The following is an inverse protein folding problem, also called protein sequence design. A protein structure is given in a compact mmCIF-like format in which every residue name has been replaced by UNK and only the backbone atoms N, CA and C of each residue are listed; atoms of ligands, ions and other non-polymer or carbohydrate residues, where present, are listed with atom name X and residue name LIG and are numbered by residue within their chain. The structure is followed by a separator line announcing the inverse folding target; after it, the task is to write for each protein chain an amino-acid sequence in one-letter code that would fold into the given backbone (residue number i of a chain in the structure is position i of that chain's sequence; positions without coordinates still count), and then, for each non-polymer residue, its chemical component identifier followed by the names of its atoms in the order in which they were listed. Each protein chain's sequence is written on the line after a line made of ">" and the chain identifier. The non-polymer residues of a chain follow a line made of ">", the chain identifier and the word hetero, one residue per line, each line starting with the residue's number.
data_IF_060820925497
#
_entry.id   IF_060820925497
#
_cell.length_a   1.000
_cell.length_b   1.000
_cell.length_c   1.000
_cell.angle_alpha   90.00
_cell.angle_beta   90.00
_cell.angle_gamma   90.00
#
_symmetry.space_group_name_H-M   'P 1'
#
loop_
_entity.id
_entity.type
_entity.pdbx_description
1 polymer ?
#
# COMPACT_ATOMS: atom_id res chain seq x y z
N UNK A 1 -58.57 -1.54 7.13
CA UNK A 1 -57.40 -2.00 6.50
C UNK A 1 -56.38 -2.14 7.12
N UNK A 2 -55.85 -2.93 7.83
CA UNK A 2 -55.58 -4.66 6.97
C UNK A 2 -54.28 -4.26 6.23
N UNK A 3 -53.11 -4.43 6.72
CA UNK A 3 -51.92 -5.05 6.24
C UNK A 3 -51.22 -5.31 7.05
N UNK A 4 -51.37 -6.52 7.77
CA UNK A 4 -49.94 -7.13 8.71
C UNK A 4 -49.18 -7.29 7.65
N UNK A 5 -47.68 -6.91 7.70
CA UNK A 5 -46.54 -7.29 7.53
C UNK A 5 -46.02 -8.58 8.20
N UNK A 6 -46.34 -9.50 7.52
CA UNK A 6 -46.01 -11.14 7.66
C UNK A 6 -44.61 -10.89 8.16
N UNK A 7 -43.98 -11.02 9.20
CA UNK A 7 -42.66 -10.96 9.65
C UNK A 7 -42.71 -12.85 9.13
N UNK A 8 -41.84 -13.10 8.12
CA UNK A 8 -41.98 -14.42 7.93
C UNK A 8 -40.56 -14.65 9.06
N UNK A 9 -40.94 -16.03 9.82
CA UNK A 9 -40.04 -16.00 10.74
C UNK A 9 -38.40 -16.57 10.05
N UNK A 10 -37.61 -16.13 10.63
CA UNK A 10 -35.81 -16.29 10.24
C UNK A 10 -35.70 -17.98 9.90
N UNK A 11 -35.08 -18.34 8.61
CA UNK A 11 -34.77 -19.11 8.20
C UNK A 11 -34.32 -20.39 9.38
N UNK A 12 -34.62 -21.41 10.15
CA UNK A 12 -34.17 -21.80 11.23
C UNK A 12 -32.52 -22.16 10.91
N UNK A 13 -31.48 -22.43 11.30
CA UNK A 13 -30.28 -22.52 10.88
C UNK A 13 -30.35 -24.14 10.48
N UNK A 14 -29.45 -24.35 9.10
CA UNK A 14 -29.31 -25.77 8.22
C UNK A 14 -28.29 -26.56 9.24
N UNK A 15 -28.99 -27.79 10.25
CA UNK A 15 -28.44 -28.79 10.78
C UNK A 15 -27.64 -29.33 9.87
N UNK A 16 -26.24 -29.06 10.29
CA UNK A 16 -25.30 -29.72 9.21
C UNK A 16 -23.82 -29.20 8.94
N UNK A 17 -23.54 -28.10 9.58
CA UNK A 17 -22.08 -28.13 9.58
C UNK A 17 -21.27 -27.34 10.62
N UNK A 18 -21.37 -28.74 11.78
CA UNK A 18 -20.50 -28.19 12.99
C UNK A 18 -18.84 -29.20 12.59
N UNK A 19 -18.30 -28.67 11.95
CA UNK A 19 -17.08 -28.78 11.78
C UNK A 19 -16.87 -28.47 13.68
N UNK A 20 -16.10 -29.21 14.59
CA UNK A 20 -16.02 -28.51 16.13
C UNK A 20 -14.95 -27.36 16.09
N UNK A 21 -15.83 -26.65 16.80
CA UNK A 21 -15.63 -25.14 16.94
C UNK A 21 -13.73 -25.08 17.01
N UNK A 22 -13.51 -26.37 17.76
CA UNK A 22 -12.06 -26.22 18.21
C UNK A 22 -11.33 -26.55 16.89
N UNK A 23 -11.15 -27.06 16.23
CA UNK A 23 -11.08 -26.85 14.36
C UNK A 23 -11.10 -25.78 13.62
N UNK A 24 -12.28 -25.05 13.74
CA UNK A 24 -12.24 -23.66 13.18
C UNK A 24 -11.33 -22.56 13.96
N UNK A 25 -11.21 -22.55 15.15
CA UNK A 25 -10.45 -22.17 15.97
C UNK A 25 -9.01 -22.09 15.86
N UNK A 26 -8.26 -23.76 15.44
CA UNK A 26 -7.07 -24.42 15.07
C UNK A 26 -6.75 -23.55 14.06
N UNK A 27 -7.80 -23.73 12.91
CA UNK A 27 -7.68 -23.06 11.25
C UNK A 27 -7.26 -21.73 11.20
N UNK A 28 -8.16 -20.98 12.06
CA UNK A 28 -8.01 -19.50 12.27
C UNK A 28 -6.37 -18.96 12.67
N UNK A 29 -6.28 -19.82 13.82
CA UNK A 29 -4.54 -19.76 14.57
C UNK A 29 -3.65 -19.87 13.28
N UNK A 30 -4.01 -20.74 12.43
CA UNK A 30 -2.83 -21.22 11.58
C UNK A 30 -2.92 -19.76 10.43
N UNK A 31 -3.94 -19.45 10.12
CA UNK A 31 -4.05 -18.53 9.12
C UNK A 31 -2.87 -17.29 9.60
N UNK A 32 -3.86 -16.85 11.21
CA UNK A 32 -3.22 -15.31 11.42
C UNK A 32 -1.54 -15.94 11.86
N UNK A 33 -1.10 -17.06 12.12
CA UNK A 33 0.46 -17.03 11.96
C UNK A 33 1.17 -17.15 10.98
N UNK A 34 0.29 -17.41 9.30
CA UNK A 34 0.87 -17.56 8.45
C UNK A 34 0.65 -16.47 7.72
N UNK A 35 0.13 -15.67 7.91
CA UNK A 35 -0.30 -14.29 7.54
C UNK A 35 0.86 -13.19 8.57
N UNK A 36 1.20 -13.47 9.20
CA UNK A 36 2.20 -12.72 10.10
C UNK A 36 3.43 -13.17 9.63
N UNK A 37 4.16 -14.55 9.22
CA UNK A 37 4.91 -14.77 8.46
C UNK A 37 5.09 -14.08 7.32
N UNK A 38 3.82 -14.05 6.40
CA UNK A 38 4.35 -13.41 5.43
C UNK A 38 4.48 -12.29 5.33
N UNK A 39 4.24 -11.74 6.17
CA UNK A 39 4.35 -9.99 6.66
C UNK A 39 5.53 -9.62 6.78
N UNK A 40 6.09 -10.80 7.57
CA UNK A 40 7.43 -10.84 8.07
C UNK A 40 8.59 -10.81 7.09
N UNK A 41 8.28 -11.43 6.38
CA UNK A 41 8.97 -11.82 5.20
C UNK A 41 9.44 -10.87 4.11
N UNK A 42 7.87 -10.61 3.57
CA UNK A 42 7.53 -9.10 3.00
C UNK A 42 8.65 -8.27 3.69
N UNK A 43 8.39 -7.92 4.70
CA UNK A 43 9.09 -6.77 5.54
C UNK A 43 11.05 -6.71 5.43
N UNK A 44 11.17 -7.91 5.58
CA UNK A 44 12.52 -8.53 5.50
C UNK A 44 12.92 -8.33 4.10
N UNK A 45 11.98 -8.48 3.00
CA UNK A 45 12.60 -8.13 1.65
C UNK A 45 12.43 -6.63 1.19
N UNK A 46 11.82 -5.75 2.01
CA UNK A 46 11.44 -4.65 1.69
C UNK A 46 12.96 -3.56 2.33
N UNK A 47 14.07 -4.28 3.53
CA UNK A 47 14.40 -4.26 4.06
C UNK A 47 15.82 -4.10 2.84
N UNK A 48 16.05 -5.75 2.71
CA UNK A 48 17.08 -5.89 1.45
C UNK A 48 17.08 -5.19 0.36
N UNK A 49 16.14 -5.02 -0.23
CA UNK A 49 15.97 -4.20 -1.47
C UNK A 49 16.37 -2.65 -0.83
N UNK A 50 16.00 -2.02 -0.09
CA UNK A 50 16.30 -0.51 1.05
C UNK A 50 18.17 -0.97 0.88
N UNK A 51 18.87 -1.86 1.59
CA UNK A 51 19.91 -1.77 1.75
C UNK A 51 20.83 -2.48 0.20
N UNK A 52 19.83 -2.61 -0.70
CA UNK A 52 20.77 -2.69 -1.86
C UNK A 52 20.57 -1.86 -2.60
N UNK A 53 19.02 -1.03 -2.70
CA UNK A 53 19.69 0.77 -3.25
C UNK A 53 20.29 1.72 -2.64
N UNK A 54 20.53 1.32 -1.31
CA UNK A 54 21.31 2.16 -0.48
C UNK A 54 23.03 2.13 -1.28
N UNK A 55 23.44 0.54 -1.85
CA UNK A 55 24.73 0.59 -2.07
C UNK A 55 24.67 0.99 -3.65
N UNK A 56 23.97 0.83 -4.55
CA UNK A 56 23.62 1.25 -5.97
C UNK A 56 23.53 3.05 -5.91
N UNK A 57 22.79 3.70 -4.76
CA UNK A 57 23.33 4.96 -4.94
C UNK A 57 24.60 5.72 -4.41
N UNK A 58 25.39 4.78 -3.48
CA UNK A 58 26.59 5.18 -3.48
C UNK A 58 27.73 4.74 -4.54
N UNK A 59 27.11 3.53 -5.30
CA UNK A 59 27.85 3.54 -6.28
C UNK A 59 27.54 5.14 -7.22
N UNK A 60 26.35 5.43 -7.33
CA UNK A 60 26.38 6.24 -8.83
C UNK A 60 27.29 7.81 -7.78
N UNK A 61 26.56 8.09 -6.78
CA UNK A 61 27.45 9.65 -5.83
C UNK A 61 29.18 9.43 -6.38
N UNK A 62 29.97 7.68 -6.44
CA UNK A 62 31.50 7.71 -6.53
C UNK A 62 31.20 8.08 -7.85
N UNK A 63 30.99 8.15 -8.64
CA UNK A 63 30.58 8.90 -10.31
C UNK A 63 31.12 7.45 -10.99
N UNK A 64 30.44 6.39 -10.03
CA UNK A 64 31.09 5.06 -10.91
C UNK A 64 32.53 4.17 -10.99
N UNK A 65 33.41 4.84 -10.16
CA UNK A 65 34.10 4.56 -9.82
C UNK A 65 34.69 3.16 -8.31
N UNK A 66 33.33 3.34 -7.24
CA UNK A 66 32.88 2.27 -6.44
C UNK A 66 32.60 1.08 -7.15
N UNK A 67 32.49 -0.07 -5.86
CA UNK A 67 32.26 -1.28 -6.75
C UNK A 67 30.39 -0.85 -7.34
N UNK A 68 30.10 -1.84 -8.90
CA UNK A 68 29.21 -1.89 -9.07
C UNK A 68 28.25 -2.41 -8.91
N UNK A 69 26.92 -1.69 -8.44
CA UNK A 69 25.96 -2.06 -8.29
C UNK A 69 24.89 -2.13 -9.10
N UNK A 70 24.07 -3.12 -9.41
CA UNK A 70 22.63 -2.94 -10.07
C UNK A 70 21.67 -2.36 -9.76
N UNK A 71 20.72 -1.78 -10.22
CA UNK A 71 19.66 -1.21 -9.57
C UNK A 71 18.58 -2.54 -9.09
N UNK A 72 17.84 -2.10 -7.97
CA UNK A 72 17.04 -3.28 -8.13
C UNK A 72 15.41 -3.24 -8.03
N UNK A 73 15.50 -3.87 -8.56
CA UNK A 73 13.83 -4.12 -9.88
C UNK A 73 12.70 -3.67 -8.96
N UNK A 74 12.48 -4.23 -7.50
CA UNK A 74 11.72 -4.09 -6.43
C UNK A 74 11.59 -2.74 -5.86
N UNK A 75 12.08 -2.02 -6.22
CA UNK A 75 12.38 -0.22 -5.71
C UNK A 75 11.43 0.11 -6.53
N UNK A 76 10.93 -0.15 -7.76
CA UNK A 76 9.63 0.54 -8.55
C UNK A 76 8.68 -0.17 -7.85
N UNK A 77 8.91 -1.34 -7.56
CA UNK A 77 6.75 -1.21 -6.41
C UNK A 77 6.56 -0.22 -5.61
N UNK A 78 7.31 0.95 -4.87
CA UNK A 78 6.81 2.16 -4.47
C UNK A 78 6.97 3.22 -4.97
N UNK A 79 6.92 2.89 -6.00
CA UNK A 79 6.38 4.29 -7.43
C UNK A 79 4.84 4.15 -8.24
N UNK A 80 3.77 3.66 -7.40
CA UNK A 80 2.25 3.58 -8.11
C UNK A 80 1.92 4.37 -9.16
N UNK A 81 2.24 5.34 -8.88
CA UNK A 81 1.77 6.94 -9.86
C UNK A 81 3.00 6.48 -11.17
N UNK A 82 4.14 6.37 -11.28
CA UNK A 82 5.27 6.55 -12.50
C UNK A 82 4.67 5.03 -13.20
N UNK A 83 4.65 3.97 -12.20
CA UNK A 83 4.01 2.66 -12.82
C UNK A 83 2.75 2.80 -13.53
N UNK A 84 1.50 3.46 -13.34
CA UNK A 84 0.34 3.48 -13.67
C UNK A 84 0.65 4.32 -14.85
N UNK A 85 0.93 5.22 -15.27
CA UNK A 85 1.52 6.39 -16.32
C UNK A 85 2.42 5.32 -17.14
N UNK A 86 3.28 4.65 -16.83
CA UNK A 86 4.52 3.52 -17.52
C UNK A 86 3.20 2.36 -18.24
N UNK A 87 1.80 2.11 -17.15
CA UNK A 87 1.05 0.88 -17.77
C UNK A 87 0.13 1.54 -19.04
N UNK A 88 -0.38 2.54 -18.69
CA UNK A 88 -1.55 3.38 -19.50
C UNK A 88 -0.67 3.66 -20.64
N UNK A 89 1.00 4.04 -20.83
CA UNK A 89 1.50 4.70 -22.42
C UNK A 89 1.67 3.21 -22.54
N UNK A 90 2.15 2.27 -22.29
CA UNK A 90 1.98 0.59 -22.91
C UNK A 90 0.84 0.13 -23.76
N UNK A 91 -0.34 0.86 -23.03
CA UNK A 91 -1.66 0.39 -23.53
C UNK A 91 -1.97 1.45 -24.69
N UNK A 92 -1.61 2.42 -24.77
CA UNK A 92 -1.90 3.51 -25.71
C UNK A 92 -1.08 2.70 -26.91
N UNK A 93 0.42 2.63 -26.46
CA UNK A 93 1.65 2.73 -28.41
C UNK A 93 2.36 1.28 -28.37
N UNK A 94 1.37 0.38 -27.39
CA UNK A 94 2.28 -1.04 -27.46
C UNK A 94 3.63 -1.06 -26.91
N UNK A 95 4.18 -0.28 -26.74
CA UNK A 95 5.74 -0.44 -26.52
C UNK A 95 5.91 0.06 -25.05
N UNK A 96 6.85 -0.82 -24.29
CA UNK A 96 7.31 -1.15 -22.82
C UNK A 96 8.58 0.15 -23.11
N UNK A 97 8.15 1.09 -22.07
CA UNK A 97 8.99 2.04 -21.67
C UNK A 97 10.71 1.45 -20.83
N UNK A 98 11.76 2.10 -21.37
CA UNK A 98 12.95 0.81 -20.76
C UNK A 98 13.47 1.40 -19.32
N UNK A 99 12.98 2.73 -19.19
CA UNK A 99 13.29 3.23 -17.76
C UNK A 99 13.01 2.64 -16.49
N UNK A 100 11.68 2.36 -16.49
CA UNK A 100 10.96 1.67 -15.41
C UNK A 100 9.91 0.09 -15.91
N UNK A 101 10.59 -0.65 -16.53
CA UNK A 101 9.83 -2.09 -17.25
C UNK A 101 9.06 -2.59 -15.41
N UNK A 102 9.58 -3.14 -14.91
CA UNK A 102 9.41 -3.56 -13.40
C UNK A 102 8.56 -3.06 -13.16
N UNK A 103 8.06 -1.53 -12.91
CA UNK A 103 6.99 -0.89 -11.87
C UNK A 103 6.23 -1.36 -12.63
N UNK A 104 5.85 -1.51 -13.91
CA UNK A 104 4.60 -1.68 -14.88
C UNK A 104 3.93 -2.58 -14.47
N UNK A 105 5.20 -3.85 -14.67
CA UNK A 105 4.28 -5.36 -13.93
C UNK A 105 4.31 -5.62 -12.54
N UNK A 106 4.55 -5.09 -12.16
CA UNK A 106 4.59 -5.37 -10.46
C UNK A 106 3.12 -4.72 -10.32
N UNK A 107 3.04 -2.89 -10.71
CA UNK A 107 1.82 -2.48 -10.20
C UNK A 107 0.65 -3.37 -11.22
N UNK A 108 0.83 -4.05 -12.36
CA UNK A 108 -0.07 -4.75 -13.13
C UNK A 108 -0.67 -6.16 -12.14
N UNK A 109 0.05 -6.73 -11.70
CA UNK A 109 0.29 -7.83 -10.69
C UNK A 109 -0.49 -6.97 -9.42
N UNK A 110 0.00 -6.45 -8.51
CA UNK A 110 -0.77 -5.80 -7.52
C UNK A 110 -2.14 -5.33 -8.21
N UNK A 111 -2.60 -4.82 -9.21
CA UNK A 111 -3.98 -4.67 -9.68
C UNK A 111 -4.89 -6.18 -9.59
N UNK A 112 -4.35 -6.31 -10.59
CA UNK A 112 -4.72 -7.92 -10.72
C UNK A 112 -5.07 -8.80 -9.92
N UNK A 113 -4.25 -8.86 -8.56
CA UNK A 113 -4.29 -9.71 -7.26
C UNK A 113 -4.91 -9.12 -6.44
N UNK A 114 -5.30 -7.83 -6.44
CA UNK A 114 -6.33 -6.78 -5.61
C UNK A 114 -7.80 -7.05 -6.06
N UNK A 115 -7.89 -7.23 -7.34
CA UNK A 115 -8.96 -7.39 -7.90
C UNK A 115 -9.66 -9.07 -7.97
N UNK A 116 -9.09 -9.90 -7.84
CA UNK A 116 -9.12 -11.23 -7.46
C UNK A 116 -9.40 -11.56 -5.88
N UNK A 117 -8.80 -11.07 -4.95
CA UNK A 117 -8.33 -11.30 -4.11
C UNK A 117 -8.64 -10.03 -3.31
N UNK A 118 -9.72 -9.61 -2.95
CA UNK A 118 -10.48 -8.34 -2.52
C UNK A 118 -9.53 -7.96 -0.83
N UNK A 119 -8.52 -7.23 -0.63
CA UNK A 119 -7.83 -6.84 0.59
C UNK A 119 -6.82 -7.65 0.47
N UNK A 120 -6.12 -8.41 -0.31
CA UNK A 120 -5.23 -9.11 -0.09
C UNK A 120 -4.03 -8.83 0.05
N UNK A 121 -3.44 -7.06 -0.93
CA UNK A 121 -2.18 -6.96 -0.54
C UNK A 121 -1.83 -6.18 0.73
N UNK A 122 -2.97 -5.15 1.32
CA UNK A 122 -2.67 -4.62 2.44
C UNK A 122 -2.79 -5.18 3.80
N UNK A 123 -3.47 -6.31 3.74
CA UNK A 123 -3.54 -7.89 4.62
C UNK A 123 -2.49 -8.43 4.84
N UNK A 124 -1.32 -9.02 3.61
CA UNK A 124 -0.59 -10.15 3.89
C UNK A 124 0.59 -9.80 3.24
N UNK A 125 0.85 -8.49 2.09
CA UNK A 125 2.04 -7.92 1.32
C UNK A 125 2.47 -7.09 2.18
N UNK A 126 2.17 -6.09 2.15
CA UNK A 126 1.87 -4.89 2.91
C UNK A 126 2.60 -5.01 4.13
N UNK A 127 4.18 -4.12 4.03
CA UNK A 127 5.04 -3.98 5.79
C UNK A 127 4.37 -2.96 6.18
N UNK A 128 4.06 -1.96 5.89
CA UNK A 128 2.81 -0.55 6.65
C UNK A 128 2.00 -1.42 7.49
N UNK A 129 0.81 -2.17 6.27
CA UNK A 129 0.07 -2.60 7.36
C UNK A 129 0.05 -3.67 8.52
N UNK A 130 1.46 -4.19 8.73
CA UNK A 130 2.28 -4.80 9.47
C UNK A 130 2.49 -3.81 10.94
N UNK A 131 3.15 -2.76 10.60
CA UNK A 131 3.34 -1.79 11.12
C UNK A 131 2.23 -0.89 12.01
N UNK A 132 0.95 -0.85 11.38
CA UNK A 132 0.19 -0.16 11.53
C UNK A 132 -0.83 -0.99 12.81
N UNK A 133 -1.12 -2.44 12.41
CA UNK A 133 -1.68 -3.36 13.16
C UNK A 133 -1.01 -3.27 14.63
N UNK A 134 0.43 -3.53 14.54
CA UNK A 134 0.99 -3.61 16.00
C UNK A 134 0.89 -2.09 17.00
N UNK A 135 1.15 -0.93 16.45
CA UNK A 135 0.49 0.19 16.83
C UNK A 135 -0.65 0.23 17.12
N UNK A 136 -1.77 -0.33 16.55
CA UNK A 136 -3.25 -0.32 16.96
C UNK A 136 -3.36 -1.22 18.25
N UNK A 137 -2.16 -2.35 18.28
CA UNK A 137 -2.70 -3.54 19.41
C UNK A 137 -2.10 -3.47 20.45
N UNK A 138 -1.09 -2.38 20.55
CA UNK A 138 -0.43 -1.29 21.22
C UNK A 138 -1.29 -0.52 21.97
N UNK A 139 -1.84 0.31 21.12
CA UNK A 139 -2.71 1.10 21.62
C UNK A 139 -4.13 0.42 22.48
N UNK A 140 -4.46 -0.57 22.16
CA UNK A 140 -5.71 -1.17 22.82
C UNK A 140 -5.15 -1.16 24.03
N UNK A 141 -3.58 -1.89 24.28
CA UNK A 141 -3.39 -2.56 25.54
C UNK A 141 -3.06 -1.26 26.12
N UNK A 142 -2.77 0.34 25.81
CA UNK A 142 -2.74 0.91 26.27
C UNK A 142 -3.93 2.00 27.31
N UNK A 143 -4.59 2.28 25.74
CA UNK A 143 -5.68 2.91 26.56
C UNK A 143 -7.19 1.81 27.27
N UNK A 144 -6.88 0.62 26.81
CA UNK A 144 -8.18 -0.82 27.76
C UNK A 144 -9.28 -0.60 26.78
N UNK A 145 -9.56 0.38 25.83
CA UNK A 145 -10.46 0.69 24.91
C UNK A 145 -10.44 0.93 23.00
N UNK A 146 -11.14 0.56 22.45
CA UNK A 146 -11.26 0.88 20.94
C UNK A 146 -11.64 2.52 21.24
N UNK A 147 -10.99 3.71 21.01
CA UNK A 147 -11.56 4.69 20.55
C UNK A 147 -11.82 5.26 19.01
N UNK A 148 -13.14 5.56 19.80
CA UNK A 148 -14.20 5.73 17.98
C UNK A 148 -13.98 7.13 17.17
N UNK A 149 -13.53 6.56 16.54
CA UNK A 149 -13.65 8.24 15.51
C UNK A 149 -15.32 8.92 15.32
N UNK A 150 -15.31 10.21 15.61
CA UNK A 150 -16.74 10.84 15.15
C UNK A 150 -17.07 10.69 14.08
N UNK A 151 -17.99 10.16 13.64
CA UNK A 151 -18.40 10.18 12.10
C UNK A 151 -18.32 11.95 11.10
N UNK A 152 -18.38 12.40 11.96
CA UNK A 152 -17.92 13.48 11.34
C UNK A 152 -16.80 14.47 10.64
N UNK A 153 -15.80 14.00 11.51
CA UNK A 153 -14.37 13.90 11.17
C UNK A 153 -13.90 12.56 10.55
N UNK A 154 -14.68 11.39 10.56
CA UNK A 154 -13.98 10.29 9.74
C UNK A 154 -14.58 10.66 7.81
N UNK A 155 -15.39 11.33 7.92
CA UNK A 155 -15.89 11.34 6.36
C UNK A 155 -15.45 12.34 5.52
N UNK A 156 -14.71 13.40 6.25
CA UNK A 156 -13.07 14.35 5.59
C UNK A 156 -12.60 13.73 5.55
N UNK A 157 -11.78 13.24 5.99
CA UNK A 157 -10.50 12.59 6.62
C UNK A 157 -10.74 11.46 5.51
N UNK A 158 -11.52 10.58 5.54
CA UNK A 158 -11.83 9.47 3.99
C UNK A 158 -11.82 10.30 2.61
N UNK A 159 -12.59 11.29 2.65
CA UNK A 159 -13.36 11.87 1.15
C UNK A 159 -11.42 12.55 0.29
N UNK A 160 -10.58 12.94 1.11
CA UNK A 160 -8.96 13.40 0.99
C UNK A 160 -8.76 12.40 0.06
N UNK A 161 -8.33 11.40 0.41
CA UNK A 161 -7.92 10.30 -0.23
C UNK A 161 -8.22 10.11 -2.07
N UNK A 162 -9.69 9.88 -1.54
CA UNK A 162 -10.57 9.66 -3.14
C UNK A 162 -10.32 11.03 -3.79
N UNK A 163 -10.72 12.36 -3.04
CA UNK A 163 -10.38 13.72 -3.93
C UNK A 163 -8.79 13.27 -4.61
N UNK A 164 -7.67 12.98 -4.03
CA UNK A 164 -6.16 13.07 -4.41
C UNK A 164 -6.26 11.93 -5.88
N UNK A 165 -7.20 10.75 -5.41
CA UNK A 165 -7.02 9.96 -6.44
C UNK A 165 -7.98 10.19 -7.71
N UNK A 166 -8.70 11.02 -7.28
CA UNK A 166 -9.67 11.38 -8.90
C UNK A 166 -8.86 12.47 -9.33
N UNK A 167 -8.15 13.48 -8.28
CA UNK A 167 -7.19 14.26 -9.46
C UNK A 167 -6.14 13.60 -10.31
N UNK A 168 -5.06 12.41 -9.80
CA UNK A 168 -4.52 12.11 -10.37
C UNK A 168 -5.02 11.19 -11.75
N UNK A 169 -6.44 10.47 -11.45
CA UNK A 169 -6.92 9.59 -12.33
C UNK A 169 -7.38 10.85 -13.89
N UNK A 170 -7.62 11.91 -13.38
CA UNK A 170 -8.19 12.80 -14.20
C UNK A 170 -6.99 13.75 -14.72
N UNK A 171 -5.79 13.98 -14.22
CA UNK A 171 -4.82 14.29 -14.67
C UNK A 171 -4.33 13.28 -15.77
N UNK A 172 -4.27 11.86 -15.71
CA UNK A 172 -3.24 11.20 -16.14
C UNK A 172 -4.20 10.56 -17.45
N UNK A 173 -5.55 10.40 -17.31
CA UNK A 173 -6.39 9.85 -18.62
C UNK A 173 -6.64 11.12 -19.41
N UNK A 174 -7.37 12.06 -18.65
CA UNK A 174 -7.79 12.94 -19.43
C UNK A 174 -7.18 14.67 -19.89
N UNK A 175 -6.23 14.94 -19.10
CA UNK A 175 -4.78 15.96 -18.97
C UNK A 175 -3.82 16.24 -20.01
N UNK A 176 -3.47 14.54 -20.14
CA UNK A 176 -2.59 14.22 -20.73
C UNK A 176 -2.78 13.60 -21.60
N UNK A 177 -1.77 13.43 -23.24
CA UNK A 177 -1.50 13.13 -24.82
C UNK A 177 -0.73 12.42 -24.28
N UNK A 178 -0.53 11.34 -25.51
CA UNK A 178 0.75 10.00 -25.57
C UNK A 178 1.83 10.95 -25.59
N UNK A 179 1.75 12.15 -26.08
CA UNK A 179 3.48 12.62 -26.27
C UNK A 179 3.77 13.45 -24.87
N UNK A 180 2.66 13.99 -24.04
CA UNK A 180 3.06 14.30 -22.83
C UNK A 180 3.07 13.37 -21.88
N UNK A 181 2.48 12.36 -22.07
CA UNK A 181 2.71 10.83 -21.23
C UNK A 181 4.24 10.68 -21.46
N UNK A 182 5.11 9.88 -22.62
CA UNK A 182 6.09 9.91 -22.37
C UNK A 182 7.33 11.09 -22.06
N UNK A 183 7.13 12.18 -22.87
CA UNK A 183 8.04 13.22 -22.48
C UNK A 183 7.90 13.21 -20.75
N UNK A 184 6.60 13.00 -20.15
CA UNK A 184 6.91 12.85 -18.28
C UNK A 184 7.82 11.56 -18.27
N UNK A 185 7.58 10.73 -18.33
CA UNK A 185 8.06 9.59 -18.41
C UNK A 185 9.62 9.53 -18.71
N UNK A 186 10.52 9.95 -19.38
CA UNK A 186 11.50 10.78 -19.68
C UNK A 186 12.03 11.32 -18.98
N UNK A 187 11.30 12.30 -18.37
CA UNK A 187 11.64 12.96 -17.92
C UNK A 187 12.61 13.14 -16.18
N UNK A 188 13.67 14.07 -16.26
CA UNK A 188 14.76 13.59 -15.07
C UNK A 188 14.22 13.74 -13.71
N UNK A 189 12.87 14.00 -13.92
CA UNK A 189 11.80 14.11 -12.45
C UNK A 189 11.35 12.25 -11.90
N UNK A 190 11.10 12.06 -13.26
CA UNK A 190 10.68 10.38 -13.30
C UNK A 190 11.97 9.59 -13.11
N UNK A 191 12.82 9.62 -13.78
CA UNK A 191 14.34 8.79 -13.90
C UNK A 191 14.81 8.70 -12.48
N UNK A 192 14.96 9.69 -12.00
CA UNK A 192 15.52 10.39 -10.53
C UNK A 192 14.22 9.79 -10.09
N UNK A 193 12.80 9.74 -9.85
CA UNK A 193 12.02 9.33 -8.67
C UNK A 193 12.23 8.73 -7.64
N UNK A 194 12.54 7.45 -7.63
CA UNK A 194 13.04 6.64 -6.30
C UNK A 194 14.56 7.05 -5.60
N UNK A 195 15.35 7.42 -6.38
CA UNK A 195 16.53 8.32 -5.58
C UNK A 195 16.27 9.25 -4.87
N UNK A 196 15.55 10.10 -5.49
CA UNK A 196 14.46 11.37 -4.56
C UNK A 196 14.20 11.03 -3.35
N UNK A 197 13.10 9.95 -4.02
CA UNK A 197 11.87 9.17 -2.37
C UNK A 197 13.19 8.68 -1.51
N UNK A 198 14.50 8.23 -1.67
CA UNK A 198 15.32 7.96 -1.28
C UNK A 198 16.11 8.50 -0.46
N UNK A 199 16.43 9.68 -1.08
CA UNK A 199 17.11 10.79 -0.17
C UNK A 199 16.18 11.81 1.02
N UNK A 200 14.82 11.82 0.11
CA UNK A 200 13.80 11.95 1.66
C UNK A 200 14.10 10.97 2.75
N UNK A 201 14.24 9.74 2.50
CA UNK A 201 14.39 8.87 3.89
C UNK A 201 16.38 9.16 4.55
N UNK A 202 16.94 8.94 4.05
CA UNK A 202 18.27 9.07 4.29
C UNK A 202 18.60 10.43 4.76
N UNK A 203 18.37 11.45 4.19
CA UNK A 203 18.43 12.61 4.72
C UNK A 203 16.79 13.49 5.45
N UNK A 204 16.05 12.93 6.38
CA UNK A 204 15.03 13.03 6.52
C UNK A 204 15.40 14.41 7.79
N UNK A 205 14.08 15.24 7.01
CA UNK A 205 14.14 16.84 7.53
C UNK A 205 13.33 16.36 9.07
N UNK A 206 13.78 17.27 10.27
CA UNK A 206 12.86 17.57 11.20
C UNK A 206 11.52 17.86 10.88
N UNK A 207 10.75 18.49 10.26
CA UNK A 207 8.89 18.41 9.60
C UNK A 207 9.16 17.37 9.60
N UNK A 208 9.25 16.09 8.16
CA UNK A 208 9.28 14.97 7.71
C UNK A 208 8.93 14.24 9.09
N UNK A 209 9.89 14.47 10.12
CA UNK A 209 9.94 13.37 10.81
C UNK A 209 9.15 13.56 12.29
N UNK A 210 8.59 14.81 12.66
CA UNK A 210 7.54 15.31 13.31
C UNK A 210 5.90 15.14 12.56
N UNK A 211 5.86 14.97 11.42
CA UNK A 211 4.80 14.42 10.38
C UNK A 211 4.32 12.77 10.22
N UNK A 212 5.92 11.77 10.27
CA UNK A 212 5.75 10.55 10.33
C UNK A 212 5.64 10.16 11.65
N UNK A 213 6.12 10.85 12.93
CA UNK A 213 5.72 10.94 14.24
C UNK A 213 4.40 11.33 14.63
N UNK A 214 3.74 11.75 14.35
CA UNK A 214 2.41 12.44 14.46
C UNK A 214 1.76 11.10 13.85
N UNK A 215 1.93 10.62 12.80
CA UNK A 215 1.05 9.47 12.01
C UNK A 215 0.92 8.59 12.98
N UNK A 216 2.32 7.98 13.24
CA UNK A 216 2.65 7.06 13.97
C UNK A 216 1.83 6.93 15.37
N UNK A 217 1.66 8.29 16.17
CA UNK A 217 1.00 8.26 17.35
C UNK A 217 -0.62 8.48 17.48
N UNK A 218 -0.68 8.92 16.17
CA UNK A 218 -2.52 8.85 15.73
C UNK A 218 -3.13 7.40 15.04
N UNK A 219 -1.91 6.72 14.97
CA UNK A 219 -2.13 5.23 14.77
C UNK A 219 -2.02 4.43 16.02
N UNK A 220 -1.86 4.68 17.15
CA UNK A 220 -1.94 3.90 18.51
C UNK A 220 -3.42 4.61 18.61
N UNK A 221 -3.38 5.65 18.96
CA UNK A 221 -4.63 6.43 19.31
C UNK A 221 -5.87 5.64 18.87
N UNK A 222 -6.14 5.93 17.42
CA UNK A 222 -6.98 5.36 16.49
C UNK A 222 -6.36 4.04 15.14
N UNK A 223 -6.87 3.12 16.24
CA UNK A 223 -6.33 1.78 15.15
C UNK A 223 -6.59 1.99 13.88
N UNK A 224 -5.30 1.66 12.92
CA UNK A 224 -5.12 1.86 11.46
C UNK A 224 -5.49 3.56 10.68
N UNK A 225 -5.15 4.54 11.60
CA UNK A 225 -5.19 6.12 11.21
C UNK A 225 -4.94 6.02 10.25
N UNK A 226 -3.66 5.73 9.62
CA UNK A 226 -2.83 5.78 8.63
C UNK A 226 -3.74 5.07 7.13
N UNK A 227 -3.33 3.67 7.17
CA UNK A 227 -4.15 3.04 6.51
C UNK A 227 -5.56 3.16 5.87
N UNK A 228 -6.40 4.05 6.96
CA UNK A 228 -7.42 4.48 6.59
C UNK A 228 -8.07 5.91 5.88
N UNK A 229 -7.07 6.87 6.00
CA UNK A 229 -6.95 8.00 5.49
C UNK A 229 -5.85 8.66 4.63
N UNK A 230 -5.15 7.94 4.82
CA UNK A 230 -4.15 8.06 3.53
C UNK A 230 -3.85 6.95 2.73
#
# INVERSE_FOLDING_TARGET
>A
MKKLIDIQPLPKPRKGLSTPIAARKREGRRLQRLRLAIQIAFALLCIWIGVEFHFFVGYLESGGTGTFVERPPGVEGFLPISSLMSLYYFALTGTIHSFHPAGMVIFAAIVLMSLVFAKSFCSWLCPVGLISETLGDLGEKIFGRRLPMPRWLDYPLRSLKYIILGFFVWAIFFAMDTAALGAFLDSPYNLMADIKMYYFFAHISRFSLIVIGSLMLLSVIIRGFWCRYL
#
